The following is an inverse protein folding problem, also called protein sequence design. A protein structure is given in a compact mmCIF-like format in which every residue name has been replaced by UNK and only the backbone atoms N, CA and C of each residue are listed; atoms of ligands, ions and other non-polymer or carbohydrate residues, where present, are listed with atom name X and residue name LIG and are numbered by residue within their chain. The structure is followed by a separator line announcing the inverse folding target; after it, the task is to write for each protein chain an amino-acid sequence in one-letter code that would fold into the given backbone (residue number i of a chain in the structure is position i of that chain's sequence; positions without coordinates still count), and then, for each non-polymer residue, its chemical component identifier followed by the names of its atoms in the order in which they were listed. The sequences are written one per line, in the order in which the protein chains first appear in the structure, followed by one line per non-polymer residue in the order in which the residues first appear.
data_IF_690478210906
#
_entry.id   IF_690478210906
#
_cell.length_a   1.000
_cell.length_b   1.000
_cell.length_c   1.000
_cell.angle_alpha   90.00
_cell.angle_beta   90.00
_cell.angle_gamma   90.00
#
_symmetry.space_group_name_H-M   'P 1'
#
loop_
_entity.id
_entity.type
_entity.pdbx_description
1 polymer ?
#
# COMPACT_ATOMS: atom_id res chain seq x y z
N UNK A 1 -26.44 14.38 32.40
CA UNK A 1 -25.06 14.85 32.50
C UNK A 1 -24.54 14.81 31.00
N UNK A 2 -24.13 15.77 30.69
CA UNK A 2 -23.37 15.79 29.37
C UNK A 2 -22.38 16.17 29.95
N UNK A 3 -21.29 15.20 29.51
CA UNK A 3 -19.56 15.05 28.98
C UNK A 3 -19.20 16.35 28.03
N UNK A 4 -18.22 17.06 29.00
CA UNK A 4 -17.96 18.24 27.97
C UNK A 4 -17.05 17.46 27.07
N UNK A 5 -17.10 18.04 25.41
CA UNK A 5 -16.27 18.33 24.65
C UNK A 5 -14.90 19.21 24.82
N UNK A 6 -13.70 17.66 24.93
CA UNK A 6 -12.50 18.89 25.64
C UNK A 6 -12.02 19.89 24.29
N UNK A 7 -12.10 21.05 25.06
CA UNK A 7 -11.33 22.07 24.75
C UNK A 7 -9.69 21.99 24.11
N UNK A 8 -9.71 21.95 23.23
CA UNK A 8 -8.47 22.13 22.09
C UNK A 8 -7.87 23.47 21.89
N UNK A 9 -7.68 24.00 22.91
CA UNK A 9 -6.83 24.79 22.79
C UNK A 9 -5.40 25.07 22.43
N UNK A 10 -5.08 25.85 21.03
CA UNK A 10 -4.14 25.43 20.19
C UNK A 10 -2.82 25.23 21.66
N UNK A 11 -1.85 23.94 21.10
CA UNK A 11 -0.51 24.55 22.02
C UNK A 11 0.07 25.71 21.96
N UNK A 12 0.06 26.77 22.33
CA UNK A 12 0.78 28.22 22.33
C UNK A 12 2.49 27.16 22.12
N UNK A 13 3.05 26.45 21.25
CA UNK A 13 4.42 25.80 21.86
C UNK A 13 5.28 26.58 20.01
N UNK A 14 5.84 27.27 20.30
CA UNK A 14 7.05 28.10 19.73
C UNK A 14 8.22 26.71 19.81
N UNK A 15 8.34 26.39 18.57
CA UNK A 15 9.36 25.58 18.51
C UNK A 15 10.63 26.12 17.35
N UNK A 16 11.89 26.03 18.10
CA UNK A 16 13.00 26.12 17.42
C UNK A 16 13.12 24.91 16.15
N UNK A 17 13.19 25.45 14.53
CA UNK A 17 13.39 24.37 13.83
C UNK A 17 15.07 23.74 13.80
N UNK A 18 15.31 22.80 13.63
CA UNK A 18 16.51 22.16 13.42
C UNK A 18 16.53 21.19 13.06
N UNK A 19 17.68 21.11 12.09
CA UNK A 19 18.00 19.68 11.25
C UNK A 19 19.30 19.17 12.37
N UNK A 20 18.49 18.12 12.68
CA UNK A 20 19.87 17.19 13.28
C UNK A 20 20.78 16.16 12.55
N UNK A 21 21.78 16.17 12.65
CA UNK A 21 22.95 15.46 11.72
C UNK A 21 23.23 14.24 12.91
N UNK A 22 22.30 13.05 12.89
CA UNK A 22 22.41 11.79 13.23
C UNK A 22 23.26 10.85 12.80
N UNK A 23 24.18 10.69 11.69
CA UNK A 23 25.06 10.03 11.48
C UNK A 23 26.08 9.17 12.51
N UNK A 24 26.06 7.96 12.58
CA UNK A 24 26.51 7.22 13.91
C UNK A 24 26.41 7.58 15.25
N UNK A 25 25.31 8.87 15.63
CA UNK A 25 24.77 9.17 16.78
C UNK A 25 23.72 7.93 17.45
N UNK A 26 24.26 7.14 18.73
CA UNK A 26 23.16 6.53 19.34
C UNK A 26 21.72 7.57 19.64
N UNK A 27 20.30 6.91 19.11
CA UNK A 27 18.69 7.06 18.97
C UNK A 27 18.73 6.18 19.80
N UNK A 28 17.71 6.04 20.89
CA UNK A 28 17.00 5.21 21.55
C UNK A 28 15.64 5.54 21.03
N UNK A 29 14.70 4.06 20.81
CA UNK A 29 13.27 4.28 20.33
C UNK A 29 13.10 3.47 21.03
N UNK A 30 12.12 4.29 22.26
CA UNK A 30 11.06 2.93 23.14
C UNK A 30 9.64 2.81 22.64
N UNK A 31 9.50 1.16 22.41
CA UNK A 31 8.16 1.28 21.58
C UNK A 31 8.72 0.00 19.92
N UNK A 32 8.07 -0.86 20.46
CA UNK A 32 8.14 -1.74 18.74
C UNK A 32 6.72 -1.60 17.66
N UNK A 33 5.84 -0.73 18.28
CA UNK A 33 5.13 -0.95 17.68
C UNK A 33 4.76 -0.14 15.91
N UNK A 34 3.44 -0.36 15.21
CA UNK A 34 3.89 0.76 14.15
C UNK A 34 4.05 2.30 14.44
N UNK A 35 4.13 2.75 15.48
CA UNK A 35 4.69 4.47 15.54
C UNK A 35 5.90 4.32 15.53
N UNK A 36 6.43 3.09 16.30
CA UNK A 36 8.16 3.39 16.60
C UNK A 36 8.73 2.87 14.96
N UNK A 37 8.04 1.75 14.66
CA UNK A 37 8.44 1.36 12.81
C UNK A 37 8.53 2.23 12.21
N UNK A 38 7.45 3.27 12.01
CA UNK A 38 7.56 4.58 11.13
C UNK A 38 8.54 5.55 11.44
N UNK A 39 9.14 5.82 12.99
CA UNK A 39 10.05 6.35 13.48
C UNK A 39 11.00 6.47 12.71
N UNK A 40 11.69 4.66 13.19
CA UNK A 40 12.93 4.29 12.46
C UNK A 40 13.23 4.34 11.41
N UNK A 41 12.34 4.09 11.04
CA UNK A 41 12.61 4.00 9.15
C UNK A 41 13.35 5.42 8.96
N UNK A 42 12.66 7.01 9.21
CA UNK A 42 13.43 8.15 9.01
C UNK A 42 14.79 8.12 9.77
N UNK A 43 15.06 7.28 11.04
CA UNK A 43 16.36 7.77 11.65
C UNK A 43 17.24 6.72 11.01
N UNK A 44 17.02 5.36 10.88
CA UNK A 44 17.82 4.80 9.49
C UNK A 44 18.36 5.61 8.07
N UNK A 45 17.26 5.98 7.36
CA UNK A 45 17.94 7.08 6.50
C UNK A 45 18.98 7.95 6.93
N UNK A 46 18.62 8.83 8.08
CA UNK A 46 19.63 9.87 8.63
C UNK A 46 21.12 8.75 8.83
N UNK A 47 21.09 7.36 8.81
CA UNK A 47 22.06 6.55 9.26
C UNK A 47 22.55 7.02 10.43
N UNK A 48 21.46 7.04 11.43
CA UNK A 48 21.67 6.74 13.48
C UNK A 48 21.78 5.50 12.98
N UNK A 49 22.18 5.00 14.68
CA UNK A 49 22.79 4.40 15.64
C UNK A 49 21.40 3.74 16.17
N UNK A 50 20.35 3.15 16.06
CA UNK A 50 19.37 2.95 16.60
C UNK A 50 19.47 1.48 17.57
N UNK A 51 18.98 2.35 18.61
CA UNK A 51 18.46 1.27 19.78
C UNK A 51 17.06 1.04 20.15
N UNK A 52 16.26 0.14 19.83
CA UNK A 52 15.03 -0.46 20.11
C UNK A 52 15.15 -1.04 21.00
N UNK A 53 14.33 -0.45 22.11
CA UNK A 53 13.55 -1.20 23.41
C UNK A 53 11.92 -1.39 23.28
N UNK A 54 11.88 -2.97 23.13
CA UNK A 54 10.24 -2.85 23.56
C UNK A 54 10.68 -4.44 23.59
N UNK A 55 9.61 -5.11 24.92
CA UNK A 55 9.12 -6.82 24.87
C UNK A 55 8.32 -7.37 23.56
N UNK A 56 7.83 -6.61 22.28
CA UNK A 56 7.31 -7.01 21.89
C UNK A 56 7.82 -5.94 20.12
N UNK A 57 7.69 -6.19 19.31
CA UNK A 57 7.92 -5.70 17.92
C UNK A 57 7.43 -6.37 16.58
N UNK A 58 7.53 -5.27 15.66
CA UNK A 58 6.47 -5.72 14.58
C UNK A 58 7.47 -6.81 13.74
N UNK A 59 6.62 -7.61 12.81
CA UNK A 59 7.82 -8.47 12.00
C UNK A 59 8.66 -7.82 11.23
N UNK A 60 8.33 -6.77 10.92
CA UNK A 60 8.99 -5.28 9.85
C UNK A 60 10.82 -4.92 10.76
N UNK A 61 10.40 -4.69 12.40
CA UNK A 61 11.61 -4.30 12.83
C UNK A 61 12.32 -5.69 13.48
N UNK A 62 11.64 -6.81 13.93
CA UNK A 62 12.49 -7.80 13.64
C UNK A 62 13.14 -8.41 12.66
N UNK A 63 12.73 -8.40 11.32
CA UNK A 63 13.34 -8.56 10.16
C UNK A 63 14.74 -7.19 10.26
N UNK A 64 14.94 -5.76 10.38
CA UNK A 64 15.48 -5.25 10.62
C UNK A 64 16.81 -5.10 11.23
N UNK A 65 16.24 -5.90 12.67
CA UNK A 65 17.19 -5.92 13.83
C UNK A 65 18.34 -7.65 13.58
N UNK A 66 17.35 -8.68 12.81
CA UNK A 66 17.84 -9.60 12.39
C UNK A 66 18.78 -9.36 11.20
N UNK A 67 18.52 -8.14 10.17
CA UNK A 67 19.57 -8.14 9.39
C UNK A 67 20.55 -6.91 9.83
N UNK A 68 20.56 -6.85 11.07
CA UNK A 68 21.86 -5.77 11.90
C UNK A 68 21.63 -4.67 11.82
N UNK A 69 20.46 -3.90 10.82
CA UNK A 69 20.24 -2.41 10.75
C UNK A 69 19.36 -1.27 11.83
N UNK A 70 19.29 -2.28 12.96
CA UNK A 70 19.24 -1.50 14.39
C UNK A 70 19.55 -2.86 15.41
N UNK A 71 19.76 -2.27 17.07
CA UNK A 71 20.01 -2.72 18.12
C UNK A 71 18.45 -3.04 18.50
N UNK A 72 17.93 -4.12 19.07
CA UNK A 72 17.18 -4.46 19.75
C UNK A 72 17.10 -5.23 21.49
N UNK A 73 16.82 -4.99 21.83
CA UNK A 73 16.93 -5.17 23.06
C UNK A 73 15.18 -5.84 23.56
N UNK A 74 14.54 -7.23 23.68
CA UNK A 74 13.55 -7.74 23.93
C UNK A 74 12.85 -7.62 25.57
N UNK A 75 13.06 -6.45 25.70
CA UNK A 75 12.33 -6.21 27.23
C UNK A 75 11.72 -4.52 27.39
N UNK A 76 10.90 -4.10 28.42
CA UNK A 76 10.88 -3.14 28.81
C UNK A 76 11.93 -2.37 29.07
N UNK A 77 11.61 -0.82 29.21
CA UNK A 77 12.12 -0.03 29.13
C UNK A 77 12.72 0.15 30.79
N UNK A 78 13.85 0.46 31.15
CA UNK A 78 14.50 0.39 32.40
C UNK A 78 15.55 1.74 32.69
N UNK A 79 15.03 2.50 33.49
CA UNK A 79 16.17 3.88 33.82
C UNK A 79 17.42 3.18 33.59
N UNK A 80 18.40 4.18 33.09
CA UNK A 80 19.57 4.16 32.45
C UNK A 80 19.74 3.39 31.14
N UNK A 81 19.04 3.18 30.28
CA UNK A 81 18.90 2.93 28.94
C UNK A 81 19.27 4.20 27.78
N UNK A 82 18.98 5.48 28.37
CA UNK A 82 18.86 6.69 27.50
C UNK A 82 20.87 6.87 27.87
N UNK A 83 21.38 6.00 28.70
CA UNK A 83 22.63 6.67 28.41
C UNK A 83 23.45 6.44 26.80
N UNK A 84 24.45 7.80 26.82
CA UNK A 84 25.11 7.94 25.90
C UNK A 84 24.18 8.03 24.50
N UNK A 85 22.33 8.47 24.70
CA UNK A 85 21.41 9.03 23.70
C UNK A 85 21.89 10.44 23.19
N UNK A 86 21.53 10.47 21.88
CA UNK A 86 21.81 12.13 21.57
C UNK A 86 20.19 12.09 21.35
N UNK A 87 19.06 11.63 21.18
CA UNK A 87 18.16 11.49 20.60
C UNK A 87 16.96 10.11 21.11
N UNK A 88 16.32 10.96 21.64
CA UNK A 88 15.06 9.35 21.91
C UNK A 88 13.77 9.83 21.66
N UNK A 89 13.04 8.25 21.37
CA UNK A 89 11.07 8.64 20.82
C UNK A 89 11.00 7.43 22.00
N UNK A 90 9.74 8.25 22.70
CA UNK A 90 9.12 7.59 23.41
C UNK A 90 7.29 7.02 22.81
N UNK A 91 7.55 5.66 22.35
CA UNK A 91 6.29 5.43 21.82
C UNK A 91 5.73 3.97 21.96
N UNK A 92 5.42 4.35 22.93
CA UNK A 92 4.80 2.77 23.78
C UNK A 92 3.48 3.10 23.91
N UNK A 93 2.65 2.30 24.06
CA UNK A 93 0.46 2.34 24.50
C UNK A 93 0.62 2.59 25.91
N UNK A 94 2.24 2.63 26.50
CA UNK A 94 1.99 2.57 28.13
C UNK A 94 1.99 4.26 28.75
N UNK A 95 1.16 5.41 28.89
CA UNK A 95 1.49 6.81 29.22
C UNK A 95 2.65 6.79 30.43
N UNK A 96 2.65 5.96 31.30
CA UNK A 96 3.63 5.83 32.39
C UNK A 96 5.26 5.55 31.98
N UNK A 97 5.21 4.48 31.38
CA UNK A 97 6.49 4.15 30.44
C UNK A 97 6.99 5.58 29.85
N UNK A 98 6.16 6.31 29.05
CA UNK A 98 6.50 7.52 28.43
C UNK A 98 7.14 8.52 29.10
N UNK A 99 5.88 8.52 29.97
CA UNK A 99 6.41 10.04 31.50
C UNK A 99 7.76 9.27 31.84
N UNK A 100 7.98 8.36 31.89
CA UNK A 100 9.48 8.01 32.72
C UNK A 100 10.63 8.00 31.58
N UNK A 101 10.63 7.67 30.35
CA UNK A 101 11.49 7.76 29.57
C UNK A 101 11.85 9.34 29.20
N UNK A 102 11.14 10.00 29.31
CA UNK A 102 10.86 11.94 29.27
C UNK A 102 11.61 11.86 30.43
N UNK A 103 11.54 12.23 31.36
CA UNK A 103 12.18 12.17 32.69
C UNK A 103 13.48 12.09 32.53
N UNK A 104 13.43 10.98 32.68
CA UNK A 104 15.09 10.39 32.37
C UNK A 104 15.84 11.46 31.02
N UNK A 105 15.13 11.36 29.78
CA UNK A 105 15.45 12.03 28.89
C UNK A 105 16.19 13.60 29.32
N UNK A 106 14.91 14.30 30.04
CA UNK A 106 15.12 15.91 30.53
C UNK A 106 16.24 15.76 31.68
N UNK A 107 16.13 14.69 32.46
CA UNK A 107 17.32 14.81 33.19
C UNK A 107 18.76 14.90 32.66
N UNK A 108 18.78 13.84 31.78
CA UNK A 108 20.15 13.83 31.02
C UNK A 108 20.25 14.75 29.85
N UNK A 109 19.68 15.62 30.05
CA UNK A 109 19.55 16.94 28.21
C UNK A 109 19.30 16.14 27.55
N UNK A 110 18.72 15.13 26.79
CA UNK A 110 18.52 14.67 25.82
C UNK A 110 17.03 15.06 25.08
N UNK A 111 16.82 15.55 23.91
CA UNK A 111 15.86 15.67 23.07
C UNK A 111 14.91 14.28 23.20
N UNK A 112 13.60 14.75 23.90
CA UNK A 112 12.58 13.21 23.42
C UNK A 112 11.00 13.79 22.68
N UNK A 113 11.24 12.96 22.00
CA UNK A 113 9.80 12.79 21.10
C UNK A 113 8.70 11.90 22.06
N UNK A 114 7.59 12.62 22.24
CA UNK A 114 6.73 11.35 22.87
C UNK A 114 5.23 11.50 21.81
N UNK A 115 4.90 10.34 21.79
CA UNK A 115 3.85 9.80 20.53
C UNK A 115 2.05 10.10 21.09
N UNK A 116 2.44 9.96 22.29
CA UNK A 116 0.95 10.17 23.42
C UNK A 116 0.50 11.85 23.67
N UNK A 117 1.96 12.68 24.28
CA UNK A 117 1.84 13.74 24.82
C UNK A 117 2.79 14.87 23.97
N UNK A 118 2.44 15.37 23.10
CA UNK A 118 2.73 16.65 22.56
C UNK A 118 3.58 17.40 23.05
N UNK A 119 2.67 18.30 24.25
CA UNK A 119 2.80 19.33 25.45
C UNK A 119 3.90 18.70 26.18
N UNK A 120 4.20 17.71 26.77
CA UNK A 120 5.49 17.28 27.59
C UNK A 120 6.02 17.01 26.71
N UNK A 121 6.77 16.98 25.21
CA UNK A 121 8.01 16.33 24.87
C UNK A 121 8.78 17.54 24.42
N UNK A 122 10.35 17.35 24.86
CA UNK A 122 11.35 18.37 24.19
C UNK A 122 11.82 18.50 22.87
N UNK A 123 10.92 17.84 22.21
CA UNK A 123 11.10 18.05 20.67
C UNK A 123 9.80 17.33 20.25
N UNK A 124 9.29 17.92 19.14
CA UNK A 124 8.29 17.69 17.56
C UNK A 124 9.06 16.92 16.75
N UNK A 125 8.65 16.38 16.19
CA UNK A 125 9.03 15.50 14.54
C UNK A 125 8.28 16.23 13.34
N UNK A 126 8.59 17.30 12.91
CA UNK A 126 7.94 17.74 11.58
C UNK A 126 7.37 16.54 10.55
N UNK A 127 6.50 16.95 9.79
CA UNK A 127 5.95 16.55 8.71
C UNK A 127 7.38 16.52 7.62
N UNK A 128 7.92 15.08 7.50
CA UNK A 128 9.01 15.93 6.61
C UNK A 128 9.10 15.25 4.41
N UNK A 129 9.17 15.84 3.86
CA UNK A 129 9.32 15.75 2.55
C UNK A 129 10.70 15.99 2.16
N UNK A 130 11.31 15.17 0.74
CA UNK A 130 12.42 15.60 0.13
C UNK A 130 12.05 15.52 -1.51
N UNK A 131 12.69 15.83 -1.88
CA UNK A 131 12.28 16.69 -3.57
C UNK A 131 14.25 16.49 -3.86
N UNK A 132 14.65 15.92 -4.82
CA UNK A 132 16.64 16.10 -5.09
C UNK A 132 16.94 16.06 -3.96
N UNK A 133 17.70 17.67 -3.53
CA UNK A 133 18.84 17.92 -2.22
C UNK A 133 18.37 18.94 -1.47
N UNK A 134 16.65 18.74 -1.93
CA UNK A 134 15.85 19.65 -0.59
C UNK A 134 15.09 19.11 0.28
N UNK A 135 15.06 19.15 1.68
CA UNK A 135 14.52 18.60 2.75
C UNK A 135 13.41 19.22 3.34
N UNK A 136 12.14 19.26 3.01
CA UNK A 136 11.33 20.44 3.57
C UNK A 136 10.80 19.52 5.00
N UNK A 137 10.82 20.51 6.12
CA UNK A 137 9.95 20.03 7.27
C UNK A 137 9.13 21.00 7.62
N UNK A 138 7.94 20.80 7.66
CA UNK A 138 6.46 21.22 8.75
C UNK A 138 6.22 21.22 9.73
N UNK A 139 6.02 22.28 10.50
CA UNK A 139 5.32 21.99 11.39
C UNK A 139 3.90 22.31 11.36
N UNK A 140 2.73 21.91 12.22
CA UNK A 140 1.38 22.54 11.54
C UNK A 140 1.00 22.96 13.24
N UNK A 141 1.90 23.61 13.85
CA UNK A 141 1.06 24.32 15.39
C UNK A 141 0.58 23.13 16.13
N UNK A 142 0.83 21.62 16.41
CA UNK A 142 0.25 20.78 16.70
C UNK A 142 -0.62 20.02 16.36
N UNK A 143 -1.13 20.13 14.85
CA UNK A 143 -1.61 19.52 14.09
C UNK A 143 -1.26 18.75 13.08
N UNK A 144 -0.63 17.64 13.05
CA UNK A 144 -0.39 16.75 12.08
C UNK A 144 -1.20 16.55 10.80
N UNK A 145 -1.99 16.73 10.39
CA UNK A 145 -2.45 16.73 9.19
C UNK A 145 -2.34 17.62 8.63
N UNK A 146 -2.03 19.17 8.95
CA UNK A 146 -2.39 20.40 8.40
C UNK A 146 -0.54 20.38 7.77
N UNK A 147 0.43 20.03 8.75
CA UNK A 147 1.69 20.03 8.83
C UNK A 147 1.83 18.92 7.19
N UNK A 148 1.15 17.79 7.42
CA UNK A 148 1.17 17.00 5.90
C UNK A 148 0.84 17.20 4.83
N UNK A 149 -0.01 18.12 4.45
CA UNK A 149 -1.33 19.11 3.62
C UNK A 149 -0.16 19.94 3.10
N UNK A 150 0.53 20.65 3.85
CA UNK A 150 1.02 21.63 3.71
C UNK A 150 2.31 21.38 3.12
N UNK A 151 3.09 20.57 3.54
CA UNK A 151 4.55 19.42 2.79
C UNK A 151 4.31 19.05 1.33
N UNK A 152 2.91 18.26 1.13
CA UNK A 152 2.79 17.66 0.48
C UNK A 152 2.49 18.99 -0.75
N UNK A 153 1.83 19.45 -0.69
CA UNK A 153 1.61 21.23 -1.48
C UNK A 153 3.05 21.65 -2.14
N UNK A 154 4.01 22.03 -0.76
CA UNK A 154 4.88 22.80 -1.25
C UNK A 154 5.81 21.58 -2.09
N UNK A 155 5.88 20.19 -2.15
CA UNK A 155 6.44 19.18 -2.66
C UNK A 155 6.00 19.11 -4.02
N UNK A 156 4.61 19.26 -4.42
CA UNK A 156 3.63 19.34 -5.38
C UNK A 156 4.73 20.40 -6.02
N UNK A 157 4.55 21.70 -5.81
CA UNK A 157 5.58 22.93 -6.39
C UNK A 157 6.87 22.91 -6.39
N UNK A 158 7.64 22.45 -5.61
CA UNK A 158 9.00 22.24 -6.10
C UNK A 158 8.82 21.39 -7.24
N UNK A 159 8.15 19.70 -7.62
CA UNK A 159 8.01 19.10 -8.31
C UNK A 159 7.84 19.56 -9.84
N UNK A 160 6.69 20.69 -10.18
CA UNK A 160 6.05 20.86 -11.22
C UNK A 160 6.99 22.07 -11.77
N UNK A 161 7.78 22.65 -10.69
CA UNK A 161 9.07 24.13 -10.85
C UNK A 161 8.39 25.23 -10.49
N UNK A 162 6.72 25.01 -10.25
CA UNK A 162 6.13 26.49 -9.48
C UNK A 162 7.16 27.04 -8.82
N UNK A 163 7.86 26.45 -7.61
CA UNK A 163 8.43 26.77 -6.64
C UNK A 163 10.17 26.65 -7.09
N UNK A 164 10.33 27.75 -7.22
CA UNK A 164 11.88 28.14 -7.75
C UNK A 164 12.99 27.55 -6.73
N UNK A 165 13.72 26.34 -6.61
CA UNK A 165 14.55 26.40 -5.30
C UNK A 165 16.05 26.73 -6.61
N UNK A 166 16.35 27.85 -6.48
CA UNK A 166 17.61 28.67 -6.79
C UNK A 166 18.47 27.73 -6.06
N UNK A 167 19.63 26.90 -7.37
CA UNK A 167 21.44 26.50 -6.35
C UNK A 167 21.92 27.47 -6.39
N UNK A 168 22.35 27.96 -5.03
CA UNK A 168 23.47 28.72 -4.67
C UNK A 168 25.07 27.55 -5.13
N UNK A 169 25.97 28.37 -5.76
CA UNK A 169 27.09 27.52 -5.80
C UNK A 169 27.52 28.17 -4.42
N UNK A 170 27.88 26.99 -3.28
CA UNK A 170 28.90 27.68 -2.57
C UNK A 170 30.38 27.44 -3.64
N UNK A 171 31.02 28.31 -2.92
CA UNK A 171 32.57 28.19 -3.51
C UNK A 171 33.06 26.96 -3.48
N UNK A 172 33.64 26.90 -3.58
CA UNK A 172 34.57 25.16 -3.50
C UNK A 172 35.69 26.35 -2.18
N UNK A 173 35.57 25.51 -1.73
CA UNK A 173 37.22 26.03 -0.44
C UNK A 173 38.34 25.51 -1.42
N UNK A 174 38.86 26.37 -1.38
CA UNK A 174 40.58 26.41 -2.27
C UNK A 174 41.39 24.56 -1.33
N UNK A 175 41.38 23.89 -2.08
CA UNK A 175 42.21 22.77 -1.94
C UNK A 175 41.48 21.72 -2.52
N UNK A 176 41.45 21.07 -3.42
CA UNK A 176 42.04 19.78 -4.50
C UNK A 176 41.96 21.18 -5.90
N UNK A 177 43.10 21.00 -6.59
CA UNK A 177 43.36 20.94 -7.78
C UNK A 177 43.31 19.53 -8.56
N UNK A 178 42.04 19.19 -9.65
CA UNK A 178 42.85 18.02 -10.19
C UNK A 178 44.11 18.21 -11.33
N UNK A 179 44.61 17.81 -11.42
CA UNK A 179 45.40 17.44 -12.84
C UNK A 179 45.33 17.84 -13.94
N UNK A 180 45.84 18.62 -14.81
CA UNK A 180 45.54 18.53 -16.22
C UNK A 180 46.04 17.65 -17.20
N UNK A 181 44.74 16.91 -18.07
CA UNK A 181 45.11 16.12 -18.59
C UNK A 181 44.59 16.69 -19.96
N UNK A 182 45.43 16.50 -21.18
CA UNK A 182 45.87 17.05 -22.56
C UNK A 182 45.04 16.81 -23.70
N UNK A 183 44.80 17.55 -24.40
CA UNK A 183 43.97 17.64 -25.86
C UNK A 183 44.08 16.63 -26.42
N UNK A 184 43.11 15.54 -27.20
CA UNK A 184 42.94 14.74 -27.99
C UNK A 184 41.33 15.38 -29.55
N UNK A 185 41.73 16.23 -30.27
CA UNK A 185 41.42 16.19 -31.90
C UNK A 185 40.74 15.33 -32.34
N UNK A 186 40.11 15.50 -33.43
CA UNK A 186 39.23 15.16 -34.35
C UNK A 186 38.30 14.38 -35.09
N UNK A 187 37.60 14.72 -35.83
CA UNK A 187 36.98 13.67 -36.57
C UNK A 187 35.00 14.20 -36.83
N UNK A 188 34.69 14.71 -37.83
CA UNK A 188 33.83 15.01 -38.53
C UNK A 188 33.44 13.63 -39.43
N UNK A 189 32.64 13.16 -39.01
CA UNK A 189 31.69 12.42 -40.52
C UNK A 189 30.13 13.11 -40.49
N UNK A 190 29.97 13.60 -41.38
CA UNK A 190 28.65 14.09 -42.10
C UNK A 190 28.11 12.76 -43.08
N UNK A 191 26.63 12.78 -42.87
CA UNK A 191 25.75 12.19 -43.79
C UNK A 191 24.08 11.90 -43.19
N UNK A 192 23.51 12.31 -43.54
CA UNK A 192 22.11 12.11 -44.72
C UNK A 192 20.75 11.93 -43.88
N UNK A 193 20.71 13.16 -44.68
CA UNK A 193 19.06 13.33 -44.42
C UNK A 193 18.16 12.00 -44.32
N UNK A 194 17.05 12.48 -43.39
CA UNK A 194 16.02 11.49 -44.01
C UNK A 194 14.44 12.61 -43.32
N UNK A 195 13.42 12.67 -44.00
CA UNK A 195 12.37 13.49 -44.21
C UNK A 195 11.72 13.63 -42.22
N UNK A 196 11.27 14.95 -41.87
CA UNK A 196 10.48 14.96 -41.21
C UNK A 196 9.39 14.53 -40.80
N UNK A 197 8.70 13.95 -40.10
CA UNK A 197 7.38 13.76 -39.52
C UNK A 197 7.16 14.71 -38.44
N UNK A 198 6.26 15.74 -38.96
CA UNK A 198 6.03 17.01 -38.08
C UNK A 198 5.39 16.33 -36.52
N UNK A 199 6.17 16.47 -35.82
CA UNK A 199 5.25 15.79 -34.40
C UNK A 199 5.45 17.14 -33.69
N UNK A 200 4.16 17.44 -33.44
CA UNK A 200 3.82 19.30 -32.78
C UNK A 200 4.38 18.59 -31.12
N UNK A 201 4.82 19.47 -30.53
CA UNK A 201 5.81 19.80 -29.23
C UNK A 201 4.75 20.29 -28.60
N UNK A 202 3.61 19.36 -27.91
CA UNK A 202 2.65 19.62 -26.85
C UNK A 202 4.18 19.05 -25.56
N UNK A 203 4.36 20.28 -24.73
CA UNK A 203 5.08 20.14 -23.89
C UNK A 203 4.62 18.89 -22.72
N UNK A 204 4.61 17.59 -22.74
CA UNK A 204 4.30 16.84 -21.19
C UNK A 204 4.97 17.31 -20.03
N UNK A 205 4.48 18.38 -19.73
CA UNK A 205 4.39 18.57 -18.17
C UNK A 205 3.61 17.23 -17.38
N UNK A 206 4.48 16.80 -16.43
CA UNK A 206 4.08 15.39 -16.29
C UNK A 206 3.23 15.53 -14.63
N UNK A 207 1.86 15.84 -14.96
CA UNK A 207 0.50 15.30 -14.42
C UNK A 207 0.07 15.18 -15.46
N UNK A 208 -0.61 13.77 -15.23
CA UNK A 208 -1.51 13.20 -15.94
C UNK A 208 -2.87 13.45 -15.09
N UNK A 209 -4.42 14.47 -16.14
CA UNK A 209 -4.91 14.94 -15.83
C UNK A 209 -5.99 13.75 -14.20
N UNK A 210 -5.62 12.61 -14.56
CA UNK A 210 -6.15 12.08 -13.50
C UNK A 210 -5.12 11.88 -12.35
N UNK A 211 -4.34 12.75 -11.97
CA UNK A 211 -3.95 13.30 -10.76
C UNK A 211 -4.51 13.86 -9.38
N UNK A 212 -5.94 14.99 -10.35
CA UNK A 212 -6.11 15.98 -9.61
C UNK A 212 -7.34 15.81 -8.96
N UNK A 213 -7.53 15.65 -7.73
CA UNK A 213 -8.52 15.42 -6.99
C UNK A 213 -9.43 16.27 -6.80
N UNK A 214 -10.65 16.43 -7.28
CA UNK A 214 -11.26 17.44 -7.09
C UNK A 214 -12.98 17.04 -6.77
N UNK A 215 -13.53 18.00 -5.90
CA UNK A 215 -14.79 18.16 -5.33
C UNK A 215 -16.00 17.44 -5.85
N UNK A 216 -17.02 16.43 -6.00
CA UNK A 216 -17.61 16.26 -6.89
C UNK A 216 -17.42 14.90 -7.56
N UNK A 217 -16.31 14.27 -7.49
CA UNK A 217 -16.03 13.06 -8.45
C UNK A 217 -15.83 11.80 -7.44
N UNK A 218 -15.86 10.73 -8.23
CA UNK A 218 -15.74 9.74 -7.75
C UNK A 218 -14.70 8.93 -7.88
N UNK A 219 -13.66 8.03 -7.27
CA UNK A 219 -12.32 7.81 -7.29
C UNK A 219 -12.51 5.71 -7.28
N UNK A 220 -12.89 4.83 -8.26
CA UNK A 220 -12.32 3.92 -7.98
C UNK A 220 -10.80 3.35 -7.65
N UNK A 221 -10.88 2.79 -6.76
CA UNK A 221 -9.46 2.32 -5.92
C UNK A 221 -9.60 0.95 -5.93
N UNK A 222 -8.42 0.15 -6.28
CA UNK A 222 -7.93 -1.25 -5.82
C UNK A 222 -7.26 -1.20 -4.59
N UNK A 223 -7.79 -1.93 -3.64
CA UNK A 223 -7.26 -2.07 -2.47
C UNK A 223 -6.20 -3.03 -2.47
N UNK A 224 -6.13 -4.32 -3.22
CA UNK A 224 -5.38 -5.14 -3.11
C UNK A 224 -6.29 -6.70 -2.68
N UNK A 225 -5.14 -7.21 -2.91
CA UNK A 225 -6.01 -9.03 -2.29
C UNK A 225 -5.98 -9.51 -1.00
N UNK A 226 -5.24 -8.62 -0.13
CA UNK A 226 -5.79 -8.98 1.52
C UNK A 226 -4.60 -8.10 2.59
N UNK A 227 -3.08 -8.11 1.87
CA UNK A 227 -2.23 -6.86 2.65
C UNK A 227 -2.34 -5.92 2.46
N UNK A 228 -2.40 -4.93 3.37
CA UNK A 228 -2.66 -3.60 3.31
C UNK A 228 -1.18 -3.21 2.28
N UNK A 229 -0.35 -3.19 2.49
CA UNK A 229 0.82 -3.18 1.79
C UNK A 229 0.74 -3.21 -0.07
N UNK A 230 -0.15 -3.83 -0.27
CA UNK A 230 -0.15 -4.02 -1.67
C UNK A 230 -1.43 -3.29 -2.07
N UNK A 231 -1.53 -2.16 -1.55
CA UNK A 231 -2.55 -1.16 -2.08
C UNK A 231 -1.37 -0.19 -2.80
N UNK A 232 -1.73 0.22 -3.79
CA UNK A 232 -1.00 1.03 -4.92
C UNK A 232 -0.81 2.50 -3.84
N UNK A 233 0.16 3.49 -4.30
CA UNK A 233 0.77 4.72 -3.48
C UNK A 233 -0.54 5.53 -4.27
N UNK A 234 -0.74 5.15 -5.49
CA UNK A 234 -2.32 6.41 -5.63
C UNK A 234 -3.78 6.09 -5.27
N UNK A 235 -3.71 4.65 -4.44
CA UNK A 235 -4.91 4.26 -4.08
C UNK A 235 -4.64 4.89 -2.87
N UNK A 236 -3.95 4.35 -1.86
CA UNK A 236 -3.84 5.58 -0.57
C UNK A 236 -3.64 6.86 -0.70
N UNK A 237 -3.40 7.67 -1.15
CA UNK A 237 -3.46 8.81 -1.69
C UNK A 237 -4.81 9.44 -1.79
N UNK A 238 -5.50 8.74 -2.69
CA UNK A 238 -6.98 8.78 -2.97
C UNK A 238 -7.93 8.29 -1.39
N UNK A 239 -7.37 7.65 -0.87
CA UNK A 239 -8.05 7.09 0.38
C UNK A 239 -7.71 8.53 1.35
N UNK A 240 -6.59 8.63 1.56
CA UNK A 240 -5.90 10.16 2.43
C UNK A 240 -7.02 11.20 2.01
N UNK A 241 -7.55 11.40 0.64
CA UNK A 241 -8.73 12.44 -0.03
C UNK A 241 -9.89 12.50 0.13
N UNK A 242 -10.28 11.47 0.82
CA UNK A 242 -11.74 10.66 0.80
C UNK A 242 -12.22 11.63 1.59
N UNK A 243 -13.74 11.95 1.33
CA UNK A 243 -14.36 12.43 2.19
C UNK A 243 -15.65 11.29 2.60
N UNK A 244 -16.00 10.74 1.43
CA UNK A 244 -16.27 9.39 1.96
C UNK A 244 -15.85 7.96 1.02
N UNK A 245 -16.00 7.01 2.07
CA UNK A 245 -15.23 5.79 1.24
C UNK A 245 -16.88 4.51 1.05
N UNK A 246 -16.93 4.01 0.06
CA UNK A 246 -17.70 3.36 -0.12
C UNK A 246 -16.72 1.86 -0.47
N UNK A 247 -16.99 0.92 0.57
CA UNK A 247 -16.26 -0.12 0.80
C UNK A 247 -17.04 -1.48 0.31
N UNK A 248 -16.53 -2.10 -0.36
CA UNK A 248 -16.79 -4.01 -0.48
C UNK A 248 -16.21 -4.63 0.57
N UNK A 249 -16.93 -5.72 0.97
CA UNK A 249 -16.79 -7.01 1.92
C UNK A 249 -15.13 -7.60 1.90
N UNK A 250 -14.68 -7.51 0.60
CA UNK A 250 -13.07 -8.26 0.90
C UNK A 250 -12.06 -6.87 0.78
N UNK A 251 -12.25 -5.84 1.25
CA UNK A 251 -11.55 -4.70 1.21
C UNK A 251 -10.90 -4.96 2.82
N UNK A 252 -9.50 -4.76 2.78
CA UNK A 252 -8.74 -5.29 4.14
C UNK A 252 -9.55 -4.44 5.01
N UNK A 253 -9.79 -4.34 6.43
CA UNK A 253 -10.26 -3.79 7.27
C UNK A 253 -9.21 -2.67 7.83
N UNK A 254 -7.89 -3.17 8.18
CA UNK A 254 -6.97 -2.16 8.13
C UNK A 254 -7.02 -0.94 7.82
N UNK A 255 -7.31 -1.08 6.13
CA UNK A 255 -6.96 0.15 5.32
C UNK A 255 -8.11 1.04 5.54
N UNK A 256 -9.34 0.59 6.25
CA UNK A 256 -10.37 1.42 6.92
C UNK A 256 -10.40 2.30 8.13
N UNK A 257 -9.85 1.23 8.82
CA UNK A 257 -9.36 1.80 10.33
C UNK A 257 -7.91 2.52 10.23
N UNK A 258 -7.31 2.88 8.99
CA UNK A 258 -6.65 3.64 8.84
C UNK A 258 -6.57 4.97 8.24
N UNK A 259 -8.27 5.39 8.26
CA UNK A 259 -9.02 6.49 7.72
C UNK A 259 -9.27 7.25 8.98
N UNK A 260 -9.19 8.98 8.33
CA UNK A 260 -9.23 9.44 9.23
C UNK A 260 -10.56 9.58 9.90
N UNK A 261 -11.12 9.90 11.20
CA UNK A 261 -12.37 9.78 11.43
C UNK A 261 -13.51 10.69 11.20
N UNK A 262 -13.37 11.73 10.66
CA UNK A 262 -14.51 12.86 9.20
C UNK A 262 -14.83 11.61 8.07
N UNK A 263 -13.97 10.95 7.86
CA UNK A 263 -14.85 10.24 6.64
C UNK A 263 -15.22 9.12 6.89
N UNK A 264 -16.87 9.02 6.05
CA UNK A 264 -17.53 8.41 6.66
C UNK A 264 -17.32 7.22 5.39
N UNK A 265 -17.06 6.20 6.04
CA UNK A 265 -17.33 5.18 5.61
C UNK A 265 -18.74 4.24 5.32
N UNK A 266 -18.82 3.66 3.93
CA UNK A 266 -20.24 3.20 4.01
C UNK A 266 -20.00 1.47 3.47
N UNK A 267 -20.17 0.36 4.50
CA UNK A 267 -19.92 -1.07 3.74
C UNK A 267 -21.51 -1.24 3.10
N UNK A 268 -20.83 -1.27 1.78
CA UNK A 268 -22.06 -2.27 1.16
C UNK A 268 -22.66 -3.54 1.43
N UNK A 269 -21.83 -4.03 1.93
CA UNK A 269 -22.03 -5.57 2.68
C UNK A 269 -23.66 -5.23 4.13
N UNK A 270 -23.32 -3.99 4.35
CA UNK A 270 -24.19 -3.50 5.50
C UNK A 270 -25.44 -2.80 5.41
N UNK A 271 -25.83 -2.08 4.21
CA UNK A 271 -26.83 -1.11 3.86
C UNK A 271 -28.02 -1.99 4.44
N UNK A 272 -28.55 -1.08 4.96
CA UNK A 272 -29.98 -1.16 5.57
C UNK A 272 -31.24 -1.84 4.88
N UNK A 273 -31.68 -2.82 4.67
CA UNK A 273 -33.13 -3.00 4.15
C UNK A 273 -32.71 -4.97 4.52
N UNK A 274 -32.42 -5.08 5.14
CA UNK A 274 -32.07 -6.94 5.63
C UNK A 274 -31.56 -7.82 3.82
N UNK A 275 -31.43 -7.12 2.76
CA UNK A 275 -30.64 -7.38 1.69
C UNK A 275 -29.70 -6.78 1.41
N UNK A 276 -28.39 -7.40 0.85
CA UNK A 276 -27.55 -7.08 0.27
C UNK A 276 -27.62 -5.95 -0.97
N UNK A 277 -26.92 -4.92 -0.99
CA UNK A 277 -26.93 -3.99 -1.48
C UNK A 277 -26.89 -4.77 -3.23
N UNK A 278 -28.13 -3.86 -4.17
CA UNK A 278 -27.70 -4.35 -5.11
C UNK A 278 -27.14 -3.84 -6.11
N UNK A 279 -26.08 -3.84 -7.47
CA UNK A 279 -25.52 -3.29 -7.87
C UNK A 279 -26.24 -1.26 -8.51
N UNK A 280 -27.70 -1.53 -8.56
CA UNK A 280 -28.04 -0.37 -8.73
C UNK A 280 -28.07 0.81 -7.77
N UNK A 281 -28.18 -0.03 -6.33
CA UNK A 281 -28.41 0.93 -4.84
C UNK A 281 -26.47 1.74 -4.68
N UNK A 282 -25.66 0.80 -4.83
CA UNK A 282 -24.36 0.99 -4.94
C UNK A 282 -23.91 2.21 -5.95
N UNK A 283 -24.51 2.25 -7.27
CA UNK A 283 -24.27 2.91 -8.10
C UNK A 283 -24.89 4.63 -7.77
N UNK A 284 -26.15 4.07 -7.59
CA UNK A 284 -27.29 5.63 -6.88
C UNK A 284 -26.52 6.31 -5.95
N UNK A 285 -25.90 5.48 -4.94
CA UNK A 285 -24.99 6.09 -3.97
C UNK A 285 -24.09 6.76 -4.18
N UNK A 286 -23.35 5.97 -5.09
CA UNK A 286 -21.67 6.58 -5.53
C UNK A 286 -21.96 8.34 -6.25
N UNK A 287 -23.13 8.11 -7.15
CA UNK A 287 -23.75 9.04 -8.00
C UNK A 287 -24.19 10.52 -7.00
N UNK A 288 -24.96 9.91 -6.09
CA UNK A 288 -25.45 10.73 -4.66
C UNK A 288 -24.87 11.62 -3.94
N UNK A 289 -23.58 10.99 -3.86
CA UNK A 289 -22.38 11.44 -2.67
C UNK A 289 -21.54 12.43 -4.13
N UNK A 290 -21.23 12.06 -4.88
CA UNK A 290 -20.63 12.97 -5.86
C UNK A 290 -21.46 14.09 -6.07
N UNK A 291 -22.78 14.17 -6.23
CA UNK A 291 -23.38 15.83 -6.48
C UNK A 291 -23.94 16.43 -5.76
N UNK A 292 -23.42 15.89 -4.30
CA UNK A 292 -23.90 16.58 -2.97
C UNK A 292 -21.64 17.31 -2.51
N UNK A 293 -21.28 17.22 -4.19
CA UNK A 293 -19.65 18.08 -3.86
C UNK A 293 -19.14 17.16 -2.98
N UNK A 294 -18.99 15.99 -2.92
CA UNK A 294 -18.18 15.06 -1.85
C UNK A 294 -16.78 14.44 -2.81
N UNK A 295 -15.47 14.25 -2.73
CA UNK A 295 -15.13 13.56 -2.77
C UNK A 295 -15.41 11.76 -2.55
N UNK A 296 -15.64 10.94 -3.10
CA UNK A 296 -16.05 9.62 -2.79
C UNK A 296 -15.07 8.93 -3.83
N UNK A 297 -14.32 7.76 -2.84
CA UNK A 297 -13.68 6.76 -2.76
C UNK A 297 -14.92 5.28 -2.95
N UNK A 298 -14.95 4.85 -4.47
CA UNK A 298 -15.15 3.39 -4.02
C UNK A 298 -13.75 2.60 -3.95
N UNK A 299 -13.74 1.87 -2.93
CA UNK A 299 -12.79 1.00 -2.59
C UNK A 299 -13.61 -0.61 -2.75
N UNK A 300 -12.50 -1.58 -3.70
CA UNK A 300 -12.91 -2.81 -4.15
C UNK A 300 -11.95 -3.37 -3.70
N UNK A 301 -12.09 -4.65 -3.29
CA UNK A 301 -10.56 -5.83 -3.28
C UNK A 301 -10.04 -6.46 -4.57
N UNK A 302 -8.78 -6.09 -4.19
CA UNK A 302 -7.99 -6.55 -5.62
C UNK A 302 -7.74 -5.53 -6.45
N UNK A 303 -8.36 -5.53 -8.18
CA UNK A 303 -8.43 -4.46 -8.59
C UNK A 303 -9.83 -4.67 -9.06
N UNK A 304 -10.23 -3.20 -9.61
CA UNK A 304 -11.98 -3.00 -9.76
C UNK A 304 -12.40 -3.50 -11.02
N UNK A 305 -11.42 -4.12 -11.99
CA UNK A 305 -11.93 -3.91 -13.59
C UNK A 305 -11.81 -5.62 -13.51
N UNK A 306 -10.95 -6.61 -12.69
CA UNK A 306 -10.48 -7.64 -12.71
C UNK A 306 -11.78 -8.85 -11.59
N UNK A 307 -13.13 -8.75 -12.46
CA UNK A 307 -14.10 -9.77 -11.81
C UNK A 307 -15.01 -8.73 -10.69
N UNK A 308 -14.79 -7.37 -10.76
CA UNK A 308 -14.77 -6.31 -9.84
C UNK A 308 -16.13 -5.67 -10.08
N UNK A 309 -16.70 -6.00 -10.86
CA UNK A 309 -18.02 -4.83 -11.93
C UNK A 309 -17.84 -3.25 -12.30
N UNK A 310 -16.20 -2.97 -11.47
CA UNK A 310 -16.11 -1.72 -11.64
C UNK A 310 -16.39 -0.87 -12.62
N UNK A 311 -16.71 -1.49 -13.95
CA UNK A 311 -17.10 -0.59 -15.41
C UNK A 311 -18.65 -0.71 -15.12
N UNK A 312 -19.65 -1.28 -14.76
CA UNK A 312 -20.87 -0.95 -14.29
C UNK A 312 -21.19 0.76 -13.22
N UNK A 313 -19.98 1.06 -12.36
CA UNK A 313 -19.89 1.95 -12.00
C UNK A 313 -19.86 3.22 -12.39
N UNK A 314 -18.40 2.98 -12.95
CA UNK A 314 -18.27 3.77 -14.19
C UNK A 314 -19.65 4.24 -14.94
N UNK A 315 -19.84 3.67 -15.50
CA UNK A 315 -20.74 3.78 -17.25
C UNK A 315 -22.11 4.71 -15.87
N UNK A 316 -22.11 4.05 -14.75
CA UNK A 316 -23.40 5.30 -14.00
C UNK A 316 -22.91 6.38 -13.73
N UNK A 317 -21.36 6.49 -13.31
CA UNK A 317 -20.52 7.85 -13.24
C UNK A 317 -21.00 9.06 -14.51
N UNK A 318 -20.48 8.17 -16.02
CA UNK A 318 -20.68 9.12 -17.03
C UNK A 318 -21.73 9.27 -17.44
N UNK A 319 -23.10 8.00 -16.94
CA UNK A 319 -24.30 8.66 -17.08
C UNK A 319 -24.94 9.74 -16.23
N UNK A 320 -24.63 10.12 -15.50
CA UNK A 320 -24.38 10.82 -14.73
C UNK A 320 -23.66 12.56 -14.31
N UNK A 321 -22.96 12.16 -15.66
CA UNK A 321 -22.59 13.40 -16.08
C UNK A 321 -21.16 13.80 -14.37
N UNK A 322 -20.87 12.54 -13.44
CA UNK A 322 -19.72 12.70 -12.58
C UNK A 322 -18.70 12.12 -13.12
N UNK A 323 -17.77 13.38 -12.94
CA UNK A 323 -16.28 12.91 -12.96
C UNK A 323 -15.48 11.55 -12.35
N UNK A 324 -14.85 11.01 -13.11
CA UNK A 324 -14.76 9.51 -12.37
C UNK A 324 -12.99 9.44 -12.66
N UNK A 325 -12.72 8.61 -11.57
CA UNK A 325 -10.94 8.30 -11.96
C UNK A 325 -10.83 6.42 -11.40
N UNK A 326 -10.41 6.09 -12.32
CA UNK A 326 -10.03 4.50 -12.06
C UNK A 326 -8.52 4.51 -11.26
N UNK A 327 -8.27 4.01 -10.06
CA UNK A 327 -7.02 3.75 -10.11
C UNK A 327 -6.45 2.18 -9.86
N UNK A 328 -5.92 1.50 -10.74
CA UNK A 328 -5.54 -0.05 -10.18
C UNK A 328 -5.22 -0.22 -9.16
N UNK A 329 -5.68 -1.67 -9.16
CA UNK A 329 -4.97 -2.75 -7.73
C UNK A 329 -4.20 -3.43 -8.05
N UNK A 330 -3.52 -4.55 -7.37
CA UNK A 330 -2.96 -5.46 -7.44
C UNK A 330 -4.08 -6.73 -7.23
N UNK A 331 -4.30 -7.71 -8.54
CA UNK A 331 -5.42 -8.35 -8.66
C UNK A 331 -4.98 -9.64 -7.95
N UNK A 332 -5.95 -10.20 -6.93
CA UNK A 332 -5.39 -11.67 -6.11
C UNK A 332 -5.19 -12.61 -7.24
N UNK A 333 -5.79 -12.78 -8.50
CA UNK A 333 -5.57 -13.86 -9.73
C UNK A 333 -3.81 -13.59 -9.31
N UNK A 334 -2.99 -12.38 -9.71
CA UNK A 334 -1.57 -12.59 -9.46
C UNK A 334 -1.03 -12.71 -7.93
N UNK A 335 -1.96 -11.54 -7.60
CA UNK A 335 -1.09 -11.66 -5.77
C UNK A 335 -0.89 -12.26 -4.64
N UNK A 336 -1.80 -13.61 -5.01
CA UNK A 336 -2.15 -14.90 -4.07
C UNK A 336 -1.33 -16.07 -4.59
N UNK A 337 -1.17 -16.45 -6.03
CA UNK A 337 -0.15 -17.30 -6.25
C UNK A 337 1.19 -17.00 -5.83
N UNK A 338 1.67 -15.67 -6.29
CA UNK A 338 2.78 -14.48 -5.97
C UNK A 338 2.99 -15.20 -4.39
N UNK A 339 2.21 -14.68 -3.67
CA UNK A 339 2.50 -14.86 -2.25
C UNK A 339 2.75 -16.44 -1.63
N UNK A 340 1.67 -17.51 -2.57
CA UNK A 340 2.10 -19.06 -2.30
C UNK A 340 3.26 -19.31 -2.64
N UNK A 341 4.18 -18.71 -3.56
CA UNK A 341 5.50 -19.08 -4.44
C UNK A 341 4.86 -19.47 -5.40
N UNK A 342 4.19 -19.65 -5.89
CA UNK A 342 3.31 -20.02 -7.29
C UNK A 342 2.85 -19.00 -8.33
N UNK A 343 4.21 -19.44 -9.56
CA UNK A 343 4.38 -18.10 -10.68
C UNK A 343 3.45 -19.04 -11.60
N UNK A 344 2.27 -17.55 -12.09
CA UNK A 344 1.15 -17.60 -12.87
C UNK A 344 1.73 -17.97 -14.47
N UNK A 345 2.81 -17.70 -14.38
CA UNK A 345 3.84 -17.75 -15.55
C UNK A 345 5.42 -18.31 -15.63
N UNK A 346 5.73 -19.08 -16.33
CA UNK A 346 7.28 -19.60 -16.17
C UNK A 346 7.75 -20.10 -17.78
N UNK A 347 8.65 -19.80 -17.77
CA UNK A 347 9.30 -20.26 -19.23
C UNK A 347 9.27 -21.53 -19.24
N UNK A 348 9.42 -22.05 -20.40
CA UNK A 348 9.42 -23.49 -21.00
C UNK A 348 8.30 -24.50 -20.14
N UNK A 349 7.50 -24.00 -19.18
CA UNK A 349 6.17 -24.51 -18.64
C UNK A 349 4.65 -24.45 -19.02
N UNK A 350 4.36 -22.26 -18.79
CA UNK A 350 3.51 -22.04 -19.37
C UNK A 350 3.91 -20.51 -19.60
N UNK A 351 3.46 -20.34 -21.13
CA UNK A 351 3.35 -19.12 -21.37
C UNK A 351 2.38 -18.08 -21.81
N UNK A 352 1.36 -19.21 -21.07
CA UNK A 352 -0.09 -18.21 -21.17
C UNK A 352 -0.94 -18.52 -19.44
N UNK A 353 -1.62 -16.95 -19.38
CA UNK A 353 -2.45 -17.72 -18.24
C UNK A 353 -4.23 -17.09 -18.06
N UNK A 354 -4.95 -17.85 -18.13
CA UNK A 354 -6.07 -17.23 -18.23
C UNK A 354 -6.57 -16.94 -16.78
N UNK A 355 -7.45 -16.34 -16.54
CA UNK A 355 -7.94 -16.04 -15.39
C UNK A 355 -9.83 -15.82 -15.57
N UNK A 356 -10.38 -17.09 -15.11
CA UNK A 356 -11.54 -17.23 -15.39
C UNK A 356 -12.62 -17.24 -13.47
N UNK A 357 -13.80 -16.37 -13.88
CA UNK A 357 -14.66 -16.48 -12.89
C UNK A 357 -15.59 -17.46 -12.86
N UNK A 358 -15.17 -18.53 -11.54
CA UNK A 358 -15.71 -20.10 -11.83
C UNK A 358 -17.28 -19.93 -10.80
N UNK A 359 -17.81 -18.64 -10.57
CA UNK A 359 -19.14 -18.70 -9.91
C UNK A 359 -20.53 -19.17 -10.66
N UNK A 360 -20.37 -19.98 -11.66
CA UNK A 360 -21.35 -20.79 -12.47
C UNK A 360 -20.89 -22.18 -12.73
N UNK A 361 -21.71 -23.01 -12.80
CA UNK A 361 -21.05 -24.22 -13.48
C UNK A 361 -20.98 -24.42 -15.19
N UNK A 362 -20.19 -25.29 -15.36
CA UNK A 362 -19.93 -25.48 -16.21
C UNK A 362 -21.59 -25.95 -17.33
N UNK A 363 -21.99 -25.24 -18.39
CA UNK A 363 -22.98 -25.70 -19.13
C UNK A 363 -24.35 -24.73 -18.52
N UNK A 364 -23.93 -24.16 -17.59
CA UNK A 364 -24.99 -22.65 -17.52
C UNK A 364 -25.07 -21.80 -18.56
N UNK A 365 -26.42 -21.74 -18.93
CA UNK A 365 -27.22 -20.74 -20.37
C UNK A 365 -26.07 -19.23 -19.89
N UNK A 366 -25.97 -18.83 -19.39
CA UNK A 366 -25.65 -17.24 -18.68
C UNK A 366 -23.74 -17.81 -18.65
N UNK A 367 -23.82 -18.81 -18.23
CA UNK A 367 -21.91 -18.50 -18.21
C UNK A 367 -21.40 -18.80 -19.89
N UNK A 368 -20.49 -17.54 -19.89
CA UNK A 368 -19.73 -17.37 -21.24
C UNK A 368 -18.17 -17.62 -21.38
N UNK A 369 -18.18 -18.75 -20.32
CA UNK A 369 -16.85 -19.51 -20.42
C UNK A 369 -17.17 -21.11 -20.98
N UNK A 370 -15.81 -20.75 -22.29
CA UNK A 370 -15.85 -22.36 -22.69
C UNK A 370 -14.48 -23.09 -21.96
N UNK A 371 -15.32 -23.31 -21.30
CA UNK A 371 -14.55 -25.01 -20.44
C UNK A 371 -13.48 -25.73 -21.89
N UNK A 372 -14.50 -26.10 -23.11
CA UNK A 372 -13.71 -26.67 -23.41
C UNK A 372 -12.55 -26.53 -24.39
N UNK A 373 -12.26 -25.38 -24.60
CA UNK A 373 -11.10 -24.37 -24.89
C UNK A 373 -10.15 -24.19 -23.64
N UNK A 374 -10.34 -24.12 -22.56
CA UNK A 374 -9.76 -24.35 -21.63
C UNK A 374 -9.21 -25.00 -21.10
N UNK A 375 -9.69 -26.39 -21.30
CA UNK A 375 -9.00 -27.80 -21.38
C UNK A 375 -8.04 -27.95 -22.08
N UNK A 376 -8.28 -27.86 -23.46
CA UNK A 376 -7.20 -27.89 -24.33
C UNK A 376 -6.05 -27.37 -24.23
N UNK A 377 -6.15 -26.43 -23.54
CA UNK A 377 -4.91 -25.18 -23.48
C UNK A 377 -3.68 -25.88 -22.65
N UNK A 378 -2.40 -25.31 -22.61
CA UNK A 378 -1.14 -25.59 -22.01
C UNK A 378 -1.11 -25.07 -20.86
N UNK A 379 -1.37 -23.52 -20.59
CA UNK A 379 -1.62 -22.44 -20.22
C UNK A 379 -1.94 -22.45 -18.58
N UNK A 380 -2.07 -21.91 -17.34
CA UNK A 380 -2.20 -21.83 -16.43
C UNK A 380 -3.39 -21.24 -16.31
N UNK A 381 -4.66 -21.91 -15.39
CA UNK A 381 -5.92 -21.55 -15.31
C UNK A 381 -5.69 -21.13 -13.99
N UNK A 382 -6.01 -19.74 -13.45
CA UNK A 382 -6.60 -19.46 -12.29
C UNK A 382 -7.99 -18.83 -12.19
N UNK A 383 -8.74 -19.83 -11.37
CA UNK A 383 -9.92 -19.59 -11.12
C UNK A 383 -10.26 -18.66 -9.66
N UNK A 384 -11.02 -17.51 -9.64
CA UNK A 384 -11.52 -16.36 -8.89
C UNK A 384 -13.28 -17.26 -8.87
N UNK A 385 -13.66 -17.03 -7.91
CA UNK A 385 -14.83 -17.71 -6.88
C UNK A 385 -15.38 -18.56 -7.40
N UNK A 386 -14.56 -20.18 -7.55
CA UNK A 386 -14.59 -21.05 -7.99
C UNK A 386 -14.87 -22.21 -6.69
N UNK A 387 -15.04 -22.01 -5.59
CA UNK A 387 -14.87 -22.61 -4.66
C UNK A 387 -16.01 -24.19 -4.38
N UNK A 388 -17.10 -23.42 -4.72
CA UNK A 388 -18.81 -24.03 -4.63
C UNK A 388 -19.09 -24.68 -6.17
N UNK A 389 -17.79 -24.34 -7.12
CA UNK A 389 -18.06 -25.11 -8.68
C UNK A 389 -17.21 -25.90 -8.88
N UNK A 390 -15.66 -25.84 -7.80
CA UNK A 390 -14.91 -26.75 -8.06
C UNK A 390 -14.72 -28.51 -8.97
N UNK A 391 -15.96 -29.27 -8.13
CA UNK A 391 -16.18 -30.39 -8.61
C UNK A 391 -16.56 -30.04 -10.00
N UNK A 392 -17.75 -29.13 -10.10
CA UNK A 392 -18.16 -29.47 -11.62
C UNK A 392 -16.71 -29.07 -12.98
N UNK A 393 -16.23 -27.61 -12.10
CA UNK A 393 -14.99 -27.29 -12.98
C UNK A 393 -14.65 -28.35 -13.34
N UNK A 394 -14.00 -29.23 -12.26
CA UNK A 394 -12.70 -29.96 -12.42
C UNK A 394 -13.40 -31.45 -13.70
N UNK A 395 -14.79 -31.61 -13.33
CA UNK A 395 -14.68 -32.64 -13.64
C UNK A 395 -15.17 -32.27 -15.29
N UNK A 396 -15.34 -31.55 -16.01
CA UNK A 396 -15.35 -30.54 -17.13
C UNK A 396 -14.33 -30.61 -17.71
N UNK A 397 -13.33 -30.05 -17.23
CA UNK A 397 -11.89 -30.05 -17.60
C UNK A 397 -10.99 -31.38 -18.15
N UNK A 398 -11.76 -32.29 -16.65
CA UNK A 398 -11.24 -33.83 -17.22
C UNK A 398 -11.78 -34.27 -18.50
N UNK A 399 -13.56 -34.15 -18.51
CA UNK A 399 -13.85 -34.61 -19.81
C UNK A 399 -13.76 -34.09 -21.03
N UNK A 400 -13.12 -32.47 -21.23
CA UNK A 400 -12.71 -32.29 -22.71
C UNK A 400 -11.22 -32.39 -22.67
N UNK A 401 -10.53 -33.34 -21.77
CA UNK A 401 -9.20 -33.48 -22.32
C UNK A 401 -8.21 -32.99 -21.85
N UNK A 402 -8.55 -31.94 -20.20
CA UNK A 402 -6.92 -32.18 -19.05
C UNK A 402 -6.78 -33.08 -18.71
N UNK A 403 -5.44 -33.51 -18.21
CA UNK A 403 -5.06 -34.84 -17.49
C UNK A 403 -5.72 -34.30 -16.25
N UNK A 404 -6.14 -35.36 -15.79
CA UNK A 404 -7.03 -35.34 -14.02
C UNK A 404 -5.91 -35.62 -13.61
N UNK A 405 -3.99 -35.78 -13.76
CA UNK A 405 -3.19 -35.34 -12.47
C UNK A 405 -2.67 -33.84 -13.15
N UNK A 406 -2.95 -33.21 -13.93
CA UNK A 406 -2.87 -31.47 -13.35
C UNK A 406 -2.74 -31.08 -11.90
N UNK A 407 -1.73 -30.98 -11.92
CA UNK A 407 -0.98 -29.99 -10.66
C UNK A 407 -2.21 -29.12 -10.07
N UNK A 408 -2.91 -28.64 -8.69
CA UNK A 408 -3.98 -28.06 -8.02
C UNK A 408 -3.53 -27.33 -7.13
N UNK A 409 -3.19 -25.83 -7.07
CA UNK A 409 -3.35 -25.26 -5.47
C UNK A 409 -4.62 -24.74 -5.25
N UNK A 410 -5.04 -24.70 -4.55
CA UNK A 410 -6.02 -23.63 -3.84
C UNK A 410 -5.63 -22.78 -2.49
N UNK A 411 -6.04 -21.43 -2.77
CA UNK A 411 -5.25 -20.81 -1.81
C UNK A 411 -6.42 -20.28 -0.97
N UNK A 412 -6.62 -20.46 -0.01
CA UNK A 412 -7.57 -19.76 0.97
C UNK A 412 -7.37 -18.60 1.90
N UNK A 413 -7.52 -16.94 1.91
CA UNK A 413 -7.39 -16.40 2.67
C UNK A 413 -5.81 -15.55 2.34
N UNK A 414 -5.79 -15.43 0.96
CA UNK A 414 -4.17 -15.65 0.57
C UNK A 414 -4.12 -14.02 0.73
N UNK A 415 -2.46 -13.90 1.09
CA UNK A 415 -1.59 -12.56 1.51
C UNK A 415 -2.23 -12.00 2.46
N UNK A 416 -2.66 -13.13 3.60
CA UNK A 416 -3.05 -12.61 4.93
C UNK A 416 -2.18 -13.42 5.92
N UNK A 417 -2.68 -13.29 7.45
CA UNK A 417 -2.21 -14.64 8.27
C UNK A 417 -3.00 -15.18 8.50
N UNK A 418 -3.93 -15.55 7.68
CA UNK A 418 -4.87 -16.89 7.35
C UNK A 418 -4.37 -17.48 6.46
N UNK A 419 -3.23 -17.32 5.56
CA UNK A 419 -3.63 -17.81 4.29
C UNK A 419 -2.62 -19.54 4.62
N UNK A 420 -3.59 -20.19 3.54
CA UNK A 420 -3.75 -21.69 3.84
C UNK A 420 -3.45 -22.36 2.32
N UNK A 421 -2.91 -22.96 2.36
CA UNK A 421 -2.50 -23.34 0.48
C UNK A 421 -2.85 -25.53 0.47
N UNK A 422 -3.99 -25.40 -0.36
CA UNK A 422 -4.56 -26.84 -0.24
C UNK A 422 -3.75 -27.78 -1.79
N UNK A 423 -3.05 -28.38 -1.76
CA UNK A 423 -2.22 -29.49 -3.27
C UNK A 423 -3.04 -30.36 -3.58
N UNK A 424 -3.33 -30.36 -4.63
CA UNK A 424 -4.32 -31.32 -4.97
C UNK A 424 -3.71 -31.83 -6.65
N UNK A 425 -4.30 -33.16 -6.85
CA UNK A 425 -4.54 -33.15 -8.46
C UNK A 425 -5.76 -32.75 -8.92
N UNK A 426 -5.88 -32.53 -10.10
CA UNK A 426 -7.68 -31.83 -10.96
C UNK A 426 -9.09 -33.08 -10.41
N UNK A 427 -8.80 -34.33 -10.31
CA UNK A 427 -9.10 -35.10 -9.68
C UNK A 427 -9.76 -35.45 -8.50
N UNK A 428 -8.28 -34.71 -7.94
CA UNK A 428 -8.87 -34.65 -6.31
C UNK A 428 -9.11 -33.96 -5.81
N UNK A 429 -9.42 -32.39 -6.49
CA UNK A 429 -9.24 -31.39 -5.98
C UNK A 429 -10.56 -30.73 -4.96
N UNK A 430 -11.68 -31.41 -5.60
CA UNK A 430 -12.95 -30.75 -5.01
C UNK A 430 -12.92 -31.54 -3.70
N UNK A 431 -12.27 -33.07 -3.81
CA UNK A 431 -12.15 -33.89 -2.34
C UNK A 431 -11.47 -33.07 -1.42
N UNK A 432 -10.32 -32.76 -1.94
CA UNK A 432 -9.13 -32.31 -0.97
C UNK A 432 -9.65 -30.92 -0.30
N UNK A 433 -10.31 -29.87 -1.07
CA UNK A 433 -10.94 -28.96 -0.90
C UNK A 433 -12.04 -28.97 0.60
N UNK A 434 -13.02 -29.82 0.24
CA UNK A 434 -14.01 -30.45 0.93
C UNK A 434 -13.12 -30.69 2.24
N UNK A 435 -12.44 -31.93 2.44
CA UNK A 435 -11.66 -32.25 3.57
C UNK A 435 -11.60 -31.22 4.31
N UNK A 436 -10.83 -30.59 3.73
CA UNK A 436 -9.82 -29.07 4.05
C UNK A 436 -10.59 -28.46 4.64
N UNK A 437 -11.96 -28.03 4.37
CA UNK A 437 -12.91 -26.88 4.76
C UNK A 437 -12.36 -25.95 4.03
N UNK A 438 -12.34 -25.68 2.86
CA UNK A 438 -11.74 -24.16 2.40
C UNK A 438 -12.86 -23.51 2.02
N UNK A 439 -12.74 -22.06 2.91
CA UNK A 439 -13.96 -21.03 1.90
C UNK A 439 -13.51 -20.08 1.49
N UNK A 440 -14.40 -19.34 0.83
CA UNK A 440 -13.99 -18.16 0.02
C UNK A 440 -13.65 -17.13 1.39
N UNK A 441 -12.64 -16.14 0.92
CA UNK A 441 -11.78 -16.32 -0.45
C UNK A 441 -11.12 -16.83 -0.75
N UNK A 442 -11.19 -17.41 -2.09
CA UNK A 442 -9.67 -18.78 -2.18
C UNK A 442 -9.71 -18.29 -3.63
N UNK A 443 -8.38 -18.10 -4.17
CA UNK A 443 -8.07 -18.47 -5.71
C UNK A 443 -7.72 -20.07 -6.19
N UNK A 444 -7.67 -20.64 -7.11
CA UNK A 444 -7.23 -21.83 -7.29
C UNK A 444 -6.32 -21.62 -8.63
N UNK A 445 -5.53 -22.34 -8.21
CA UNK A 445 -4.41 -22.15 -9.51
C UNK A 445 -4.12 -23.69 -10.25
N UNK A 446 -4.59 -23.86 -11.05
CA UNK A 446 -4.46 -25.47 -12.24
C UNK A 446 -3.65 -25.30 -13.27
N UNK A 447 -2.40 -25.93 -13.13
CA UNK A 447 -1.48 -26.27 -14.34
C UNK A 447 -0.53 -26.58 -13.88
N UNK A 448 0.92 -26.84 -14.32
CA UNK A 448 2.66 -27.70 -14.21
C UNK A 448 3.05 -26.57 -13.26
N UNK A 449 2.98 -25.46 -13.45
CA UNK A 449 3.39 -24.02 -12.25
C UNK A 449 3.52 -24.25 -11.45
N UNK A 450 2.36 -25.15 -11.04
CA UNK A 450 1.99 -25.43 -9.33
C UNK A 450 3.19 -26.07 -8.77
N UNK A 451 3.79 -27.35 -9.22
CA UNK A 451 5.03 -27.96 -9.03
C UNK A 451 6.07 -27.59 -8.35
N UNK A 452 6.55 -25.74 -9.46
CA UNK A 452 6.96 -25.02 -9.04
C UNK A 452 7.39 -23.99 -7.38
N UNK A 453 6.32 -24.55 -7.06
CA UNK A 453 6.03 -24.00 -5.37
C UNK A 453 7.03 -24.40 -4.37
N UNK A 454 7.83 -23.44 -4.08
CA UNK A 454 9.09 -23.67 -3.27
C UNK A 454 8.70 -25.09 -1.71
N UNK A 455 8.94 -25.72 -1.95
CA UNK A 455 8.82 -26.45 -0.40
C UNK A 455 9.72 -25.43 0.83
N UNK A 456 8.49 -25.36 1.76
CA UNK A 456 9.14 -24.55 2.64
C UNK A 456 7.88 -23.09 2.81
N UNK A 457 7.26 -22.58 2.58
CA UNK A 457 6.20 -21.48 2.54
C UNK A 457 5.02 -22.20 3.07
N UNK A 458 5.03 -22.30 4.79
CA UNK A 458 3.85 -23.16 5.16
C UNK A 458 3.47 -23.03 6.44
#
# INVERSE_FOLDING_TARGET
MLSSKGDHRPVDATVYPVGLRLAGRLVVVVGGGAVGQRRIGGLLAAKADVLLISPHVTASLEAMAAGERLRWLPRAYQNGDLDGAWYVHACTDDPAANAAVAAEAAARRIFCVRSDDAASASAWTPAIGRHDDVTLAVFGGGDPRRAAAVRDGALERLRDGSMAAPRFRVPASEGDAPAAESSGSAGALRSSSRPSVATGTGGHTGESPADKISAGQVILVGAGPGDVDLITVRGRRALAAAEVVVADRLVPQALLDELPPQVEVIDVAKIPRGRAATQEDINSLLVARARAGQVVVRLKGGDPFVFGRGYEEVAACVAAGIPYTVVPGVTSAIAVPAAAGIPVTHRGVAQEVSFVAGHLPPGDPNSQVDWSALARGRGTLVLLMAVEQLRAIASALVEHGRDASTRVAIIESGTTERERVVDATLDTAATAAAEAGVRPPAVIVIGDVVEMARPGHG
#
